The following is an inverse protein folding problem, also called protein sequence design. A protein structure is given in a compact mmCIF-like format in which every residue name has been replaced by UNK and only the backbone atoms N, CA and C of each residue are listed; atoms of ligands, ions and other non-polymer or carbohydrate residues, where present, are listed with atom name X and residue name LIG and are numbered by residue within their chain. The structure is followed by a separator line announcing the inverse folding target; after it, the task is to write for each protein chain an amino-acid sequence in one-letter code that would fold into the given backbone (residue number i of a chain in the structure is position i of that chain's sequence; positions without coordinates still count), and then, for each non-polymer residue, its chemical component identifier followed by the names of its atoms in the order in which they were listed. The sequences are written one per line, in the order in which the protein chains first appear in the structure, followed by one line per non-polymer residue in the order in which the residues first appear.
data_IF_556438477093
#
_entry.id   IF_556438477093
#
_cell.length_a   1.000
_cell.length_b   1.000
_cell.length_c   1.000
_cell.angle_alpha   90.00
_cell.angle_beta   90.00
_cell.angle_gamma   90.00
#
_symmetry.space_group_name_H-M   'P 1'
#
loop_
_entity.id
_entity.type
_entity.pdbx_description
1 polymer ?
#
# COMPACT_ATOMS: atom_id res chain seq x y z
N UNK A 1 -24.29 5.83 -20.55
CA UNK A 1 -23.31 4.26 -20.39
C UNK A 1 -22.67 5.01 -21.55
N UNK A 2 -21.32 4.71 -21.62
CA UNK A 2 -20.65 4.85 -23.35
C UNK A 2 -20.32 3.79 -24.07
N UNK A 3 -20.34 3.66 -25.55
CA UNK A 3 -20.33 2.43 -26.69
C UNK A 3 -19.24 1.31 -25.91
N UNK A 4 -18.12 1.67 -25.66
CA UNK A 4 -17.02 0.94 -25.42
C UNK A 4 -17.58 -0.07 -23.75
N UNK A 5 -18.02 0.84 -22.57
CA UNK A 5 -18.83 0.09 -21.57
C UNK A 5 -19.79 -0.85 -21.76
N UNK A 6 -20.39 -0.46 -22.74
CA UNK A 6 -21.86 -1.07 -23.09
C UNK A 6 -21.31 -2.86 -23.72
N UNK A 7 -20.22 -2.38 -24.28
CA UNK A 7 -19.36 -4.37 -25.18
C UNK A 7 -18.64 -4.62 -24.35
N UNK A 8 -17.93 -4.14 -23.35
CA UNK A 8 -17.13 -4.53 -22.53
C UNK A 8 -18.20 -5.57 -21.13
N UNK A 9 -19.14 -5.19 -20.78
CA UNK A 9 -20.43 -5.08 -20.16
C UNK A 9 -20.98 -6.60 -20.65
N UNK A 10 -21.15 -6.77 -21.88
CA UNK A 10 -21.58 -7.79 -22.90
C UNK A 10 -20.94 -8.95 -22.96
N UNK A 11 -19.49 -8.39 -23.35
CA UNK A 11 -18.25 -9.63 -23.95
C UNK A 11 -18.51 -10.37 -21.90
N UNK A 12 -18.33 -9.85 -20.78
CA UNK A 12 -18.23 -10.59 -20.06
C UNK A 12 -19.50 -11.53 -19.21
N UNK A 13 -20.45 -10.57 -19.57
CA UNK A 13 -21.51 -11.77 -19.84
C UNK A 13 -21.57 -13.03 -21.09
N UNK A 14 -21.02 -12.86 -22.02
CA UNK A 14 -20.71 -13.98 -22.76
C UNK A 14 -19.30 -14.75 -22.50
N UNK A 15 -18.14 -14.94 -21.61
CA UNK A 15 -17.24 -15.07 -21.20
C UNK A 15 -17.96 -16.06 -20.19
N UNK A 16 -18.59 -15.18 -19.10
CA UNK A 16 -19.63 -16.39 -17.85
C UNK A 16 -20.12 -17.16 -18.36
N UNK A 17 -20.79 -16.86 -20.01
CA UNK A 17 -21.65 -18.25 -20.40
C UNK A 17 -20.81 -19.58 -21.08
N UNK A 18 -19.53 -18.56 -21.17
CA UNK A 18 -18.42 -19.91 -22.12
C UNK A 18 -18.72 -19.57 -23.25
N UNK A 19 -19.00 -18.78 -23.69
CA UNK A 19 -18.28 -18.14 -25.40
C UNK A 19 -16.66 -17.70 -25.07
N UNK A 20 -16.38 -18.17 -26.57
CA UNK A 20 -14.89 -18.02 -26.37
C UNK A 20 -14.45 -16.70 -27.12
N UNK A 21 -13.77 -15.74 -26.59
CA UNK A 21 -13.39 -14.77 -27.73
C UNK A 21 -12.50 -14.84 -28.53
N UNK A 22 -12.58 -14.39 -29.46
CA UNK A 22 -11.70 -15.14 -31.17
C UNK A 22 -10.52 -14.18 -31.12
N UNK A 23 -9.57 -14.07 -31.63
CA UNK A 23 -8.80 -13.11 -32.17
C UNK A 23 -9.45 -12.07 -33.36
N UNK A 24 -10.09 -12.66 -33.91
CA UNK A 24 -10.67 -11.83 -35.38
C UNK A 24 -11.78 -10.70 -34.78
N UNK A 25 -11.87 -9.81 -35.44
CA UNK A 25 -12.63 -8.69 -35.64
C UNK A 25 -13.69 -8.88 -35.96
N UNK A 26 -14.69 -7.94 -35.89
CA UNK A 26 -15.98 -7.82 -36.68
C UNK A 26 -15.83 -7.10 -38.14
N UNK A 27 -16.58 -7.40 -39.49
CA UNK A 27 -16.22 -6.81 -40.43
C UNK A 27 -17.14 -6.10 -40.69
N UNK A 28 -18.59 -5.64 -39.85
CA UNK A 28 -19.40 -4.98 -40.37
C UNK A 28 -19.16 -3.75 -40.03
N UNK A 29 -19.50 -2.36 -40.77
CA UNK A 29 -18.88 -0.91 -40.31
C UNK A 29 -17.86 -0.57 -39.74
N UNK A 30 -17.05 -1.08 -40.07
CA UNK A 30 -15.73 -0.53 -39.12
C UNK A 30 -15.77 -0.64 -37.70
N UNK A 31 -15.85 -1.58 -37.78
CA UNK A 31 -16.36 -2.33 -35.92
C UNK A 31 -14.96 -3.23 -35.78
N UNK A 32 -14.67 -2.17 -34.47
CA UNK A 32 -13.36 -2.75 -33.99
C UNK A 32 -13.76 -3.55 -32.65
N UNK A 33 -14.76 -4.59 -32.81
CA UNK A 33 -15.50 -5.19 -31.60
C UNK A 33 -14.98 -6.78 -31.75
N UNK A 34 -14.85 -7.45 -30.99
CA UNK A 34 -13.50 -8.52 -31.23
C UNK A 34 -15.13 -9.51 -31.21
N UNK A 35 -14.82 -10.81 -32.33
CA UNK A 35 -16.00 -11.27 -32.62
C UNK A 35 -15.62 -12.89 -30.98
N UNK A 36 -17.49 -13.03 -30.97
CA UNK A 36 -17.54 -14.12 -29.62
C UNK A 36 -17.95 -15.20 -30.40
N UNK A 37 -17.24 -16.84 -30.18
CA UNK A 37 -17.77 -18.26 -30.62
C UNK A 37 -18.83 -18.59 -29.49
N UNK A 38 -19.82 -18.90 -29.83
CA UNK A 38 -20.89 -20.03 -29.27
C UNK A 38 -20.18 -20.85 -29.25
N UNK A 39 -20.17 -21.70 -27.40
CA UNK A 39 -19.76 -23.34 -27.30
C UNK A 39 -20.44 -24.07 -28.31
N UNK A 40 -21.95 -24.28 -27.98
CA UNK A 40 -23.08 -24.65 -28.24
C UNK A 40 -23.06 -25.33 -30.33
N UNK A 41 -23.40 -23.81 -30.27
CA UNK A 41 -23.55 -23.92 -31.95
C UNK A 41 -22.24 -23.56 -32.94
N UNK A 42 -21.15 -23.17 -32.10
CA UNK A 42 -19.89 -23.10 -33.08
C UNK A 42 -19.37 -21.42 -33.88
N UNK A 43 -20.64 -20.90 -33.86
CA UNK A 43 -21.17 -19.93 -34.81
C UNK A 43 -20.69 -18.48 -34.07
N UNK A 44 -20.16 -17.68 -34.74
CA UNK A 44 -19.05 -16.44 -34.47
C UNK A 44 -20.15 -15.60 -34.76
N UNK A 45 -20.29 -14.61 -33.34
CA UNK A 45 -21.36 -13.22 -33.44
C UNK A 45 -20.49 -12.45 -32.86
N UNK A 46 -20.68 -11.15 -33.46
CA UNK A 46 -20.29 -9.49 -32.53
C UNK A 46 -21.22 -9.09 -31.59
N UNK A 47 -20.40 -8.99 -30.51
CA UNK A 47 -21.46 -8.26 -29.72
C UNK A 47 -22.35 -7.08 -29.73
N UNK A 48 -21.81 -6.42 -30.30
CA UNK A 48 -22.35 -5.24 -30.82
C UNK A 48 -23.48 -5.55 -31.68
N UNK A 49 -23.00 -5.87 -33.05
CA UNK A 49 -24.01 -6.08 -34.51
C UNK A 49 -25.15 -7.38 -33.79
N UNK A 50 -24.96 -8.53 -33.16
CA UNK A 50 -25.98 -9.62 -33.06
C UNK A 50 -26.53 -9.24 -31.72
N UNK A 51 -26.57 -8.09 -31.04
CA UNK A 51 -26.85 -7.49 -29.58
C UNK A 51 -28.53 -8.26 -29.48
N UNK A 52 -29.24 -8.08 -30.54
CA UNK A 52 -30.94 -8.60 -30.71
C UNK A 52 -30.83 -9.94 -30.33
N UNK A 53 -30.06 -10.85 -30.90
CA UNK A 53 -30.03 -12.51 -31.03
C UNK A 53 -29.08 -12.90 -29.50
N UNK A 54 -28.33 -12.13 -29.06
CA UNK A 54 -27.27 -12.73 -28.14
C UNK A 54 -27.98 -12.12 -27.04
N UNK A 55 -28.83 -11.16 -27.39
CA UNK A 55 -29.65 -10.31 -25.79
C UNK A 55 -30.81 -9.80 -25.94
N UNK A 56 -31.59 -11.07 -26.27
CA UNK A 56 -33.05 -11.30 -26.20
C UNK A 56 -33.92 -10.38 -25.10
N UNK A 57 -33.48 -11.01 -23.72
CA UNK A 57 -33.79 -9.86 -22.70
C UNK A 57 -33.41 -8.41 -22.18
N UNK A 58 -32.59 -7.93 -22.67
CA UNK A 58 -32.14 -6.23 -22.88
C UNK A 58 -32.70 -5.90 -24.30
N UNK A 59 -33.63 -6.30 -25.17
CA UNK A 59 -34.47 -6.13 -26.67
C UNK A 59 -36.38 -6.10 -26.00
N UNK A 60 -36.57 -6.79 -25.11
CA UNK A 60 -37.14 -7.10 -24.02
C UNK A 60 -37.85 -5.47 -23.21
N UNK A 61 -37.10 -5.17 -22.64
CA UNK A 61 -37.05 -4.44 -21.68
C UNK A 61 -37.09 -2.83 -22.55
N UNK A 62 -37.01 -3.01 -23.93
CA UNK A 62 -37.35 -1.61 -24.67
C UNK A 62 -38.41 -0.97 -24.88
N UNK A 63 -39.67 -1.41 -24.14
CA UNK A 63 -40.64 -1.48 -24.07
C UNK A 63 -41.44 -0.18 -22.93
N UNK A 64 -40.56 0.58 -22.89
CA UNK A 64 -40.88 2.22 -21.71
C UNK A 64 -40.31 2.85 -22.90
N UNK A 65 -40.89 3.90 -24.12
CA UNK A 65 -41.26 5.05 -24.08
C UNK A 65 -41.71 6.03 -23.25
N UNK A 66 -40.53 6.73 -22.24
CA UNK A 66 -41.12 8.13 -21.91
C UNK A 66 -39.74 9.14 -21.72
N UNK A 67 -39.36 9.87 -22.72
CA UNK A 67 -38.73 10.68 -22.00
C UNK A 67 -39.36 12.16 -21.29
N UNK A 68 -39.62 11.30 -19.97
CA UNK A 68 -39.98 12.37 -19.23
C UNK A 68 -38.49 13.44 -18.64
N UNK A 69 -39.18 14.72 -18.76
CA UNK A 69 -37.83 15.69 -18.28
C UNK A 69 -38.03 15.49 -16.59
N UNK A 70 -36.18 16.70 -15.84
CA UNK A 70 -36.49 16.87 -15.00
C UNK A 70 -35.47 15.51 -14.42
N UNK A 71 -34.28 15.37 -14.63
CA UNK A 71 -32.87 15.89 -13.71
C UNK A 71 -32.59 16.67 -13.20
N UNK A 72 -33.33 17.24 -12.19
CA UNK A 72 -32.82 18.59 -10.85
C UNK A 72 -32.05 18.09 -10.24
N UNK A 73 -31.27 17.45 -10.58
CA UNK A 73 -30.16 17.25 -9.60
C UNK A 73 -29.75 18.30 -9.53
N UNK A 74 -29.67 19.27 -8.65
CA UNK A 74 -28.95 20.34 -8.02
C UNK A 74 -27.52 20.40 -8.33
N UNK A 75 -27.01 21.14 -8.95
CA UNK A 75 -25.70 21.32 -9.39
C UNK A 75 -24.61 21.51 -8.60
N UNK A 76 -25.25 21.18 -7.47
CA UNK A 76 -23.82 21.25 -5.91
C UNK A 76 -23.94 19.24 -5.68
N UNK A 77 -25.27 18.54 -6.42
CA UNK A 77 -24.56 17.32 -5.66
C UNK A 77 -24.35 16.39 -6.64
N UNK A 78 -24.14 16.93 -8.36
CA UNK A 78 -23.83 16.51 -9.39
C UNK A 78 -21.82 16.56 -9.25
N UNK A 79 -21.45 18.13 -8.79
CA UNK A 79 -20.20 18.53 -8.49
C UNK A 79 -19.28 17.61 -7.54
N UNK A 80 -20.33 17.21 -6.26
CA UNK A 80 -19.92 16.40 -5.49
C UNK A 80 -19.51 15.21 -5.31
N UNK A 81 -19.73 14.35 -6.27
CA UNK A 81 -20.02 12.94 -6.65
C UNK A 81 -19.02 12.94 -7.58
N UNK A 82 -18.62 13.89 -8.77
CA UNK A 82 -18.22 13.33 -9.94
C UNK A 82 -16.55 14.66 -9.38
N UNK A 83 -16.46 15.09 -8.04
CA UNK A 83 -14.79 15.37 -7.36
C UNK A 83 -14.57 14.33 -6.71
N UNK A 84 -15.40 13.51 -6.43
CA UNK A 84 -14.83 12.12 -5.68
C UNK A 84 -14.47 10.68 -5.86
N UNK A 85 -15.67 10.68 -7.35
CA UNK A 85 -14.81 9.67 -8.47
C UNK A 85 -13.06 9.95 -9.31
N UNK A 86 -12.99 11.14 -9.66
CA UNK A 86 -11.66 11.83 -9.59
C UNK A 86 -10.62 11.34 -8.69
N UNK A 87 -11.09 11.80 -7.67
CA UNK A 87 -10.10 11.27 -6.26
C UNK A 87 -9.90 10.08 -5.74
N UNK A 88 -10.76 8.89 -6.51
CA UNK A 88 -10.69 7.67 -6.36
C UNK A 88 -9.94 6.94 -7.00
N UNK A 89 -9.99 7.04 -8.47
CA UNK A 89 -9.39 6.98 -9.52
C UNK A 89 -7.72 7.28 -9.38
N UNK A 90 -7.20 8.62 -9.18
CA UNK A 90 -6.01 8.94 -9.04
C UNK A 90 -5.40 8.22 -7.51
N UNK A 91 -6.11 7.76 -6.33
CA UNK A 91 -5.45 6.97 -5.68
C UNK A 91 -5.55 6.11 -5.90
N UNK A 92 -6.14 4.91 -6.59
CA UNK A 92 -6.19 3.95 -7.06
C UNK A 92 -4.97 3.49 -8.12
N UNK A 93 -4.90 4.20 -8.78
CA UNK A 93 -3.59 4.49 -9.56
C UNK A 93 -2.60 4.56 -9.34
N UNK A 94 -2.71 5.03 -8.39
CA UNK A 94 -1.23 5.50 -7.47
C UNK A 94 -0.40 3.78 -6.55
N UNK A 95 -2.20 3.39 -6.03
CA UNK A 95 -1.32 2.05 -5.30
C UNK A 95 -1.43 1.07 -6.06
N UNK A 96 -1.58 0.95 -7.83
CA UNK A 96 -1.20 0.17 -8.18
C UNK A 96 0.02 0.26 -9.07
N UNK A 97 0.40 1.79 -9.34
CA UNK A 97 2.13 1.99 -9.80
C UNK A 97 2.81 1.38 -8.55
N UNK A 98 2.38 1.79 -7.24
CA UNK A 98 3.15 1.43 -6.64
C UNK A 98 3.62 -0.41 -6.10
N UNK A 99 2.43 -0.97 -6.47
CA UNK A 99 2.12 -2.62 -6.53
C UNK A 99 3.58 -3.09 -7.66
N UNK A 100 3.42 -2.36 -8.85
CA UNK A 100 3.93 -2.96 -9.97
C UNK A 100 5.26 -2.65 -10.01
N UNK A 101 5.87 -1.27 -9.17
CA UNK A 101 7.35 -1.25 -8.81
C UNK A 101 7.65 -2.07 -7.81
N UNK A 102 7.18 -1.96 -6.98
CA UNK A 102 7.24 -2.91 -5.90
C UNK A 102 7.58 -4.93 -6.71
N UNK A 103 6.92 -5.23 -7.32
CA UNK A 103 6.76 -6.31 -7.91
C UNK A 103 7.79 -6.62 -8.88
N UNK A 104 8.10 -5.23 -9.55
CA UNK A 104 9.68 -5.30 -10.88
C UNK A 104 10.58 -5.49 -9.67
N UNK A 105 10.97 -4.47 -8.65
CA UNK A 105 11.66 -4.83 -7.92
C UNK A 105 12.12 -6.37 -7.05
N UNK A 106 10.84 -7.27 -6.74
CA UNK A 106 11.02 -8.32 -5.92
C UNK A 106 11.48 -8.67 -7.30
N UNK A 107 11.08 -8.88 -7.80
CA UNK A 107 11.28 -9.92 -9.21
C UNK A 107 12.27 -10.08 -9.40
N UNK A 108 13.12 -8.66 -9.64
CA UNK A 108 14.47 -8.83 -9.92
C UNK A 108 15.31 -9.35 -8.82
N UNK A 109 15.32 -9.35 -7.64
CA UNK A 109 15.79 -9.51 -6.51
C UNK A 109 15.85 -11.03 -6.22
N UNK A 110 14.65 -11.68 -6.60
CA UNK A 110 13.94 -12.74 -6.44
C UNK A 110 15.31 -13.71 -7.60
N UNK A 111 15.27 -13.10 -8.77
CA UNK A 111 16.16 -13.71 -9.78
C UNK A 111 17.49 -13.61 -9.22
N UNK A 112 17.69 -13.03 -8.70
CA UNK A 112 19.51 -12.46 -7.85
C UNK A 112 19.51 -13.63 -6.92
N UNK A 113 18.59 -14.00 -6.20
CA UNK A 113 18.64 -15.13 -5.02
C UNK A 113 18.62 -16.73 -5.48
N UNK A 114 17.92 -16.72 -6.49
CA UNK A 114 17.77 -18.11 -7.26
C UNK A 114 19.08 -18.31 -8.27
N UNK A 115 19.73 -17.44 -8.80
CA UNK A 115 21.46 -17.71 -9.36
C UNK A 115 22.48 -18.14 -8.15
N UNK A 116 21.69 -17.64 -6.10
CA UNK A 116 22.89 -18.09 -5.54
C UNK A 116 22.33 -19.50 -5.51
N UNK A 117 21.07 -20.06 -5.64
CA UNK A 117 20.88 -21.76 -5.48
C UNK A 117 19.95 -21.51 -4.21
N UNK A 118 19.27 -20.86 -3.71
CA UNK A 118 17.88 -20.15 -2.95
C UNK A 118 16.65 -20.57 -3.96
N UNK A 119 15.74 -21.28 -3.45
CA UNK A 119 14.22 -21.30 -3.51
C UNK A 119 13.17 -20.76 -3.96
N UNK A 120 11.99 -20.28 -4.55
CA UNK A 120 10.67 -19.52 -3.73
C UNK A 120 10.25 -20.91 -3.39
N UNK A 121 9.18 -20.30 -2.32
CA UNK A 121 8.10 -20.64 -1.64
C UNK A 121 7.02 -20.48 -1.66
N UNK A 122 6.17 -21.28 -1.40
CA UNK A 122 4.42 -21.00 -1.74
C UNK A 122 3.81 -20.43 -1.19
N UNK A 123 4.38 -19.22 0.07
CA UNK A 123 4.13 -19.01 0.87
C UNK A 123 4.15 -16.93 0.68
N UNK A 124 3.67 -15.99 0.67
CA UNK A 124 3.95 -15.07 0.77
C UNK A 124 4.06 -14.05 2.28
N UNK A 125 4.94 -13.35 1.84
CA UNK A 125 5.21 -12.14 3.05
C UNK A 125 3.81 -11.78 3.88
N UNK A 126 4.26 -11.70 5.45
CA UNK A 126 3.06 -11.43 6.47
C UNK A 126 3.28 -9.74 6.14
N UNK A 127 4.35 -8.68 6.17
CA UNK A 127 4.25 -7.62 6.34
C UNK A 127 3.06 -6.81 5.28
N UNK A 128 2.63 -6.08 5.70
CA UNK A 128 1.13 -5.64 5.47
C UNK A 128 2.22 -4.49 4.19
N UNK A 129 3.05 -4.35 4.51
CA UNK A 129 4.02 -3.17 3.32
C UNK A 129 4.76 -4.05 2.11
N UNK A 130 4.45 -5.51 2.26
CA UNK A 130 5.00 -6.25 0.64
C UNK A 130 3.76 -6.53 0.46
N UNK A 131 2.99 -6.43 -0.92
CA UNK A 131 2.15 -6.68 -1.75
C UNK A 131 2.54 -7.90 -2.30
N UNK A 132 1.64 -9.20 -1.68
CA UNK A 132 1.76 -10.43 -1.76
C UNK A 132 3.17 -11.13 -2.04
N UNK A 133 4.41 -10.73 -1.92
CA UNK A 133 5.61 -10.87 -2.22
C UNK A 133 6.13 -12.29 -1.83
N UNK A 134 6.55 -13.20 -2.68
CA UNK A 134 6.88 -14.69 -2.37
C UNK A 134 7.98 -14.62 -1.75
N UNK A 135 8.09 -15.53 -0.34
CA UNK A 135 9.45 -15.76 -0.30
C UNK A 135 10.29 -16.35 -0.65
N UNK A 136 11.88 -16.10 0.01
CA UNK A 136 12.85 -17.31 -1.06
C UNK A 136 13.72 -18.00 -0.07
N UNK A 137 13.57 -19.26 0.32
CA UNK A 137 14.03 -19.89 1.21
C UNK A 137 15.97 -20.81 0.44
N UNK A 138 16.64 -20.29 1.62
CA UNK A 138 17.88 -21.04 1.06
C UNK A 138 18.27 -22.71 1.76
N UNK A 139 19.35 -23.29 1.19
CA UNK A 139 19.56 -24.53 1.82
C UNK A 139 19.55 -24.98 3.45
N UNK A 140 19.46 -23.60 4.30
CA UNK A 140 19.50 -24.10 5.61
C UNK A 140 18.06 -23.78 6.28
N UNK A 141 17.28 -24.08 5.35
CA UNK A 141 15.60 -23.31 5.54
C UNK A 141 15.19 -22.33 5.92
N UNK A 142 16.00 -20.95 5.91
CA UNK A 142 16.09 -19.88 6.24
C UNK A 142 15.04 -19.45 5.31
N UNK A 143 13.63 -18.37 5.36
CA UNK A 143 12.81 -17.93 4.59
C UNK A 143 13.54 -16.33 4.68
N UNK A 144 13.08 -15.64 3.25
CA UNK A 144 13.41 -13.87 3.66
C UNK A 144 12.84 -13.63 2.13
N UNK A 145 12.06 -12.53 3.07
CA UNK A 145 11.30 -11.77 2.51
C UNK A 145 12.50 -10.63 0.90
N UNK A 146 12.43 -10.62 0.07
CA UNK A 146 13.03 -10.00 -0.72
C UNK A 146 13.44 -8.32 -1.16
N UNK A 147 12.15 -7.99 -0.27
CA UNK A 147 12.02 -6.42 -0.20
C UNK A 147 11.99 -6.05 0.78
N UNK A 148 11.47 -6.59 1.87
CA UNK A 148 11.52 -6.30 3.78
C UNK A 148 13.06 -6.68 4.11
N UNK A 149 13.47 -7.91 3.61
CA UNK A 149 14.62 -8.53 4.25
C UNK A 149 14.57 -8.96 5.57
N UNK A 150 12.96 -9.15 5.62
CA UNK A 150 12.32 -10.11 7.51
C UNK A 150 13.21 -11.60 6.58
N UNK A 151 13.25 -11.88 7.56
CA UNK A 151 13.94 -13.42 7.63
C UNK A 151 12.99 -14.20 8.68
N UNK A 152 12.24 -15.34 7.89
CA UNK A 152 11.75 -16.46 9.07
C UNK A 152 11.39 -17.78 8.74
N UNK A 153 11.65 -18.87 9.80
CA UNK A 153 11.86 -20.10 9.83
C UNK A 153 10.55 -20.61 10.50
N UNK A 154 10.21 -21.74 10.06
CA UNK A 154 9.08 -22.59 10.64
C UNK A 154 9.73 -23.02 11.87
N UNK A 155 8.89 -23.16 12.61
CA UNK A 155 9.15 -23.97 14.43
C UNK A 155 9.26 -24.84 14.50
N UNK A 156 9.19 -26.24 13.37
CA UNK A 156 10.20 -27.47 13.67
C UNK A 156 11.79 -27.08 13.06
N UNK A 157 11.98 -26.22 12.27
CA UNK A 157 13.12 -26.10 11.47
C UNK A 157 14.18 -24.90 12.79
N UNK A 158 13.41 -24.20 13.52
CA UNK A 158 13.78 -23.74 14.47
C UNK A 158 14.16 -24.46 15.62
N UNK A 159 13.32 -25.30 16.11
CA UNK A 159 13.77 -26.18 17.14
C UNK A 159 14.84 -27.31 16.67
N UNK A 160 14.72 -27.43 15.36
CA UNK A 160 16.19 -28.77 14.96
C UNK A 160 17.15 -27.78 14.74
N UNK A 161 17.18 -26.35 14.82
CA UNK A 161 18.58 -25.06 14.91
C UNK A 161 19.02 -24.69 16.08
N UNK A 162 18.21 -24.32 16.86
CA UNK A 162 18.49 -23.77 18.42
C UNK A 162 18.40 -24.18 19.16
N UNK A 163 17.45 -25.97 19.12
CA UNK A 163 17.09 -26.86 20.33
C UNK A 163 15.44 -25.75 21.00
N UNK A 164 14.68 -26.72 21.74
CA UNK A 164 13.97 -25.95 22.73
C UNK A 164 14.12 -25.05 23.75
N UNK A 165 14.10 -23.73 23.40
CA UNK A 165 14.37 -22.67 24.57
C UNK A 165 13.26 -22.76 25.81
N UNK A 166 13.61 -23.87 26.48
CA UNK A 166 12.13 -24.32 27.40
C UNK A 166 12.61 -23.07 28.30
N UNK A 167 11.64 -21.93 28.32
CA UNK A 167 11.46 -20.89 28.68
C UNK A 167 12.72 -19.90 29.29
N UNK A 168 13.12 -19.00 29.04
CA UNK A 168 13.18 -17.43 29.84
C UNK A 168 12.16 -16.59 29.30
N UNK A 169 10.85 -16.52 30.18
CA UNK A 169 10.24 -14.55 30.52
C UNK A 169 10.96 -14.49 31.56
N UNK A 170 12.89 -14.19 31.52
CA UNK A 170 13.12 -13.02 32.20
C UNK A 170 13.30 -11.89 31.62
N UNK A 171 12.68 -11.07 31.63
CA UNK A 171 12.95 -9.44 31.21
C UNK A 171 14.24 -9.29 31.99
N UNK A 172 15.01 -8.63 31.63
CA UNK A 172 16.08 -8.16 32.54
C UNK A 172 15.64 -6.95 33.07
N UNK A 173 15.38 -7.11 34.55
CA UNK A 173 15.24 -5.78 35.37
C UNK A 173 16.69 -5.27 35.67
N UNK A 174 17.53 -4.66 35.10
CA UNK A 174 18.76 -3.82 35.27
C UNK A 174 18.66 -2.98 36.94
N UNK A 175 18.59 -3.61 38.03
CA UNK A 175 19.00 -2.76 39.89
C UNK A 175 20.46 -2.21 38.94
N UNK A 176 20.11 -1.20 38.55
CA UNK A 176 21.60 -0.33 39.18
C UNK A 176 21.77 -0.17 40.67
N UNK A 177 22.67 -0.68 41.23
CA UNK A 177 23.18 -0.33 42.71
C UNK A 177 24.19 0.57 42.65
N UNK A 178 24.81 1.37 42.99
CA UNK A 178 25.98 2.30 43.32
C UNK A 178 26.84 1.36 43.27
N UNK A 179 28.57 2.37 42.35
CA UNK A 179 29.30 2.69 43.58
C UNK A 179 30.86 3.37 42.63
N UNK A 180 30.84 4.63 42.47
CA UNK A 180 32.06 5.21 42.54
C UNK A 180 32.31 6.37 41.55
N UNK A 181 32.59 7.51 42.48
CA UNK A 181 33.22 8.64 42.00
C UNK A 181 34.75 8.55 42.22
N UNK A 182 35.93 9.17 41.94
CA UNK A 182 35.76 10.42 41.01
C UNK A 182 36.86 10.82 40.14
N UNK A 183 36.73 11.94 39.64
CA UNK A 183 37.31 13.58 39.95
C UNK A 183 37.31 14.76 39.40
N UNK A 184 37.33 15.40 39.52
CA UNK A 184 36.92 16.97 38.95
C UNK A 184 38.30 17.98 38.53
N UNK A 185 38.43 18.59 37.53
CA UNK A 185 38.38 20.20 37.63
C UNK A 185 37.64 20.65 36.38
N UNK A 186 37.05 21.92 37.09
CA UNK A 186 36.84 23.39 37.44
C UNK A 186 37.18 24.14 36.31
N UNK A 187 35.34 24.95 36.31
CA UNK A 187 35.58 26.39 35.95
C UNK A 187 35.72 27.34 34.36
N UNK A 188 35.13 28.13 34.25
CA UNK A 188 33.94 28.83 34.61
C UNK A 188 33.25 29.56 33.42
N UNK A 189 31.76 30.15 33.97
CA UNK A 189 31.09 30.84 33.55
C UNK A 189 30.35 31.40 32.15
N UNK A 190 29.30 31.68 31.85
CA UNK A 190 28.44 32.96 31.90
C UNK A 190 27.74 32.69 31.43
N UNK A 191 26.20 33.71 32.33
CA UNK A 191 25.33 34.14 31.69
C UNK A 191 23.81 33.49 31.16
N UNK A 192 23.06 33.17 32.11
CA UNK A 192 21.73 33.46 32.29
C UNK A 192 20.80 33.27 31.16
N UNK A 193 19.64 32.05 31.70
CA UNK A 193 18.29 32.34 31.48
C UNK A 193 17.53 32.96 32.72
N UNK A 194 16.22 33.01 32.40
CA UNK A 194 15.18 33.64 33.17
C UNK A 194 14.01 32.12 33.17
N UNK A 195 14.22 31.39 34.33
CA UNK A 195 12.78 31.26 35.07
C UNK A 195 11.50 30.56 34.48
N UNK A 196 11.58 29.46 35.58
CA UNK A 196 9.61 29.35 35.28
C UNK A 196 8.98 28.40 34.70
N UNK A 197 8.45 27.56 34.84
CA UNK A 197 7.82 26.57 35.72
C UNK A 197 7.62 25.54 35.12
N UNK A 198 7.58 24.09 36.63
CA UNK A 198 7.22 22.59 36.27
C UNK A 198 6.17 22.20 36.56
N UNK A 199 5.28 21.55 36.49
CA UNK A 199 4.36 20.59 36.61
C UNK A 199 4.86 19.22 36.73
N UNK A 200 5.61 18.44 37.92
CA UNK A 200 4.58 17.49 38.62
C UNK A 200 4.12 16.62 37.95
N UNK A 201 4.25 14.89 38.00
CA UNK A 201 3.91 13.64 37.60
C UNK A 201 2.36 13.59 37.96
N UNK A 202 1.85 13.50 36.80
CA UNK A 202 0.55 11.88 37.01
C UNK A 202 0.26 11.41 35.63
N UNK A 203 -0.17 10.21 35.24
CA UNK A 203 -0.50 9.52 34.11
C UNK A 203 -0.72 9.93 32.99
N UNK A 204 0.48 9.44 31.97
CA UNK A 204 0.03 9.84 30.49
C UNK A 204 -1.60 9.33 30.17
N UNK A 205 -2.35 9.90 29.74
CA UNK A 205 -3.86 9.60 29.63
C UNK A 205 -3.20 9.42 27.68
N UNK A 206 -4.04 8.24 26.75
CA UNK A 206 -3.54 7.77 25.32
C UNK A 206 -3.74 9.08 24.88
N UNK A 207 -4.77 10.90 25.12
CA UNK A 207 -4.53 11.16 24.48
C UNK A 207 -3.30 12.65 24.47
N UNK A 208 -2.42 11.83 25.15
CA UNK A 208 -0.78 12.29 25.20
C UNK A 208 0.00 12.32 24.02
N UNK A 209 -0.20 10.86 23.96
CA UNK A 209 0.65 10.51 22.52
C UNK A 209 0.09 10.97 21.16
N UNK A 210 -1.08 10.97 21.07
CA UNK A 210 -1.59 11.50 20.05
C UNK A 210 -1.44 12.71 19.78
N UNK A 211 -1.37 14.13 20.86
CA UNK A 211 -0.92 15.54 20.93
C UNK A 211 0.41 15.36 20.49
N UNK A 212 1.55 14.33 20.90
CA UNK A 212 2.74 14.74 20.21
C UNK A 212 3.26 13.90 18.98
N UNK A 213 2.23 13.22 18.35
CA UNK A 213 2.55 12.57 16.90
C UNK A 213 2.05 13.77 16.30
N UNK A 214 0.78 14.23 16.58
CA UNK A 214 0.43 15.67 15.85
C UNK A 214 1.46 16.53 15.87
N UNK A 215 2.03 17.04 16.91
CA UNK A 215 2.98 17.63 17.34
C UNK A 215 4.75 17.34 15.80
N UNK A 216 4.54 16.36 15.95
CA UNK A 216 5.62 16.22 15.23
C UNK A 216 5.56 15.89 13.61
N UNK A 217 3.70 16.00 13.16
CA UNK A 217 3.59 15.69 12.07
C UNK A 217 3.87 17.16 11.40
N UNK A 218 3.54 18.35 12.26
CA UNK A 218 3.27 19.83 12.19
C UNK A 218 4.53 20.13 12.07
N UNK A 219 5.68 19.54 13.12
CA UNK A 219 7.35 19.95 12.62
C UNK A 219 7.68 19.64 11.65
N UNK A 220 7.77 18.35 10.55
CA UNK A 220 7.92 17.83 9.77
C UNK A 220 7.32 18.37 8.53
N UNK A 221 5.99 18.99 8.44
CA UNK A 221 5.25 19.80 7.35
C UNK A 221 5.93 21.09 7.72
N UNK A 222 6.36 22.28 8.44
CA UNK A 222 7.35 23.06 8.59
C UNK A 222 8.76 22.88 8.34
N UNK A 223 9.56 21.59 8.54
CA UNK A 223 11.02 21.00 7.76
C UNK A 223 10.83 20.94 6.56
N UNK A 224 9.64 20.22 5.51
CA UNK A 224 9.64 20.34 4.23
C UNK A 224 9.31 21.68 3.36
N UNK A 225 8.78 22.16 4.22
CA UNK A 225 8.69 23.78 3.50
C UNK A 225 9.57 24.70 3.71
N UNK A 226 10.78 24.32 4.93
CA UNK A 226 12.52 25.07 4.98
C UNK A 226 12.95 23.99 3.81
N UNK A 227 12.96 22.67 3.55
CA UNK A 227 13.55 22.09 2.30
C UNK A 227 13.58 22.86 1.47
N UNK A 228 12.16 22.75 0.96
CA UNK A 228 11.89 23.71 -0.78
C UNK A 228 12.19 25.41 -0.94
N UNK A 229 12.94 25.68 0.41
CA UNK A 229 13.58 27.12 -0.03
C UNK A 229 14.72 27.05 0.67
N UNK A 230 15.52 25.86 0.78
CA UNK A 230 17.29 26.32 0.84
C UNK A 230 17.94 25.56 -0.03
N UNK A 231 18.37 27.21 -0.40
CA UNK A 231 19.31 26.34 -1.76
C UNK A 231 21.19 25.61 -1.19
N UNK A 232 21.01 26.18 -0.02
CA UNK A 232 22.64 25.19 0.19
C UNK A 232 22.54 24.16 0.98
N UNK A 233 23.59 22.94 0.29
CA UNK A 233 23.68 21.89 0.32
C UNK A 233 23.67 21.56 1.98
N UNK A 234 24.88 22.12 2.62
CA UNK A 234 24.53 21.50 4.26
C UNK A 234 23.03 21.80 4.99
N UNK A 235 22.95 22.55 5.02
CA UNK A 235 21.29 23.07 5.47
C UNK A 235 20.24 22.06 4.89
N UNK A 236 20.06 21.39 3.47
CA UNK A 236 19.32 20.24 2.59
C UNK A 236 19.91 19.41 3.71
N UNK A 237 21.05 18.26 4.14
CA UNK A 237 21.50 17.59 4.50
C UNK A 237 20.76 17.46 5.89
N UNK A 238 21.44 18.33 6.73
CA UNK A 238 20.83 18.79 8.14
C UNK A 238 18.86 19.07 8.17
N UNK A 239 18.39 19.47 7.08
CA UNK A 239 17.01 19.21 7.38
C UNK A 239 16.34 17.79 7.04
N UNK A 240 17.13 17.32 5.79
CA UNK A 240 16.78 15.85 5.58
C UNK A 240 16.99 14.80 7.16
N UNK A 241 18.27 15.25 7.73
CA UNK A 241 18.62 14.57 8.82
C UNK A 241 17.19 14.42 10.06
N UNK A 242 17.07 15.86 10.00
CA UNK A 242 16.33 16.08 11.23
C UNK A 242 14.76 15.56 11.02
N UNK A 243 14.31 15.47 9.92
CA UNK A 243 13.07 15.01 9.11
C UNK A 243 13.30 13.38 9.58
N UNK A 244 14.19 12.94 9.06
CA UNK A 244 14.87 11.68 9.70
C UNK A 244 14.40 11.07 10.96
N UNK A 245 14.60 12.23 11.80
CA UNK A 245 15.02 11.63 13.22
C UNK A 245 13.45 12.07 13.66
N UNK A 246 12.46 12.66 13.26
CA UNK A 246 11.15 12.63 13.48
C UNK A 246 10.27 11.72 13.07
N UNK A 247 10.55 11.24 11.63
CA UNK A 247 9.91 10.09 11.17
C UNK A 247 10.36 8.43 12.63
N UNK A 248 11.59 8.82 12.43
CA UNK A 248 11.74 7.52 13.34
C UNK A 248 11.05 7.32 15.08
N UNK A 249 10.81 9.28 15.38
CA UNK A 249 10.21 9.09 16.98
C UNK A 249 8.30 8.54 16.48
N UNK A 250 8.19 9.24 15.51
CA UNK A 250 6.45 8.69 15.50
C UNK A 250 6.75 7.05 15.37
N UNK A 251 7.44 6.61 14.46
CA UNK A 251 7.56 5.38 14.64
C UNK A 251 7.17 4.38 15.86
N UNK A 252 8.62 5.04 16.77
CA UNK A 252 8.30 4.67 18.35
C UNK A 252 7.09 5.00 18.93
N UNK A 253 6.66 5.79 18.46
CA UNK A 253 5.56 6.85 19.82
C UNK A 253 3.60 5.22 19.20
N UNK A 254 3.73 4.95 17.98
CA UNK A 254 2.82 4.27 16.93
C UNK A 254 3.14 2.43 17.63
N UNK A 255 4.51 2.51 18.24
CA UNK A 255 4.82 1.02 18.47
C UNK A 255 4.51 1.03 20.17
N UNK A 256 4.37 2.57 20.88
CA UNK A 256 3.81 2.35 22.52
C UNK A 256 2.49 2.61 22.19
N UNK A 257 1.50 2.61 21.84
CA UNK A 257 0.39 2.46 21.56
C UNK A 257 -0.57 1.24 21.11
#
# INVERSE_FOLDING_TARGET
MSRLDAISSRMSKLMLKRWTMLGEMCTKDQCSTPLMRDPETNNDKCVWHDAEELFPEEAADQGIKDPGPENTKTEAMREWSERKDEKLDSEQSEVRRRKQEQGDLASERIGKRLLQGWAMIDRSCPNQNCYSIPLVQNREKMQECVICNQQYMDEKDYVAKYGDVKGQEKRPEQQIDSQLKPDVPLVPAAASQPAAVQPAASDIPITSIHTAINALNAQIAQLSARLSAATDLEDIQRIAKTIGTCAEAISQCKQAC
#
